data_IF_310816663568
#
_entry.id   IF_310816663568
#
_cell.length_a   1.000
_cell.length_b   1.000
_cell.length_c   1.000
_cell.angle_alpha   90.00
_cell.angle_beta   90.00
_cell.angle_gamma   90.00
#
_symmetry.space_group_name_H-M   'P 1'
#
loop_
_entity.id
_entity.type
_entity.pdbx_description
1 polymer ?
#
# COMPACT_ATOMS: atom_id res chain seq x y z
N UNK A 1 9.74 -19.88 0.84
CA UNK A 1 9.40 -19.53 -0.13
C UNK A 1 8.12 -19.07 -0.27
N UNK A 2 7.57 -17.72 -0.34
CA UNK A 2 6.01 -16.79 -0.48
C UNK A 2 5.57 -17.88 -1.17
N UNK A 3 4.09 -18.53 -0.60
CA UNK A 3 3.61 -19.36 -1.74
C UNK A 3 2.83 -18.50 -2.53
N UNK A 4 2.71 -17.30 -2.81
CA UNK A 4 1.73 -17.06 -3.28
C UNK A 4 2.66 -15.84 -4.18
N UNK A 5 1.62 -15.07 -5.22
CA UNK A 5 2.05 -14.44 -6.37
C UNK A 5 1.90 -12.84 -5.97
N UNK A 6 2.80 -11.96 -5.89
CA UNK A 6 2.40 -10.64 -5.66
C UNK A 6 1.45 -9.98 -6.13
N UNK A 7 1.09 -10.33 -7.49
CA UNK A 7 0.18 -9.59 -8.27
C UNK A 7 -0.84 -9.87 -8.05
N UNK A 8 -1.64 -10.90 -7.21
CA UNK A 8 -2.55 -11.05 -7.23
C UNK A 8 -2.82 -11.24 -5.03
N UNK A 9 -1.76 -11.24 -4.57
CA UNK A 9 -2.08 -10.92 -2.85
C UNK A 9 -2.01 -9.43 -2.58
N UNK A 10 -3.44 -9.77 -1.76
CA UNK A 10 -3.95 -8.80 -0.78
C UNK A 10 -3.52 -8.93 0.10
N UNK A 11 -2.65 -7.61 0.78
CA UNK A 11 -2.37 -7.64 1.89
C UNK A 11 -2.93 -6.15 3.00
N UNK A 12 -3.03 -7.02 4.26
CA UNK A 12 -3.84 -6.00 5.21
C UNK A 12 -2.86 -4.90 6.17
N UNK A 13 -3.40 -4.15 6.96
CA UNK A 13 -2.61 -2.92 7.71
C UNK A 13 -1.27 -3.36 8.28
N UNK A 14 -1.24 -4.20 8.60
CA UNK A 14 -0.26 -5.02 9.54
C UNK A 14 1.29 -4.84 8.95
N UNK A 15 0.88 -5.59 7.92
CA UNK A 15 1.99 -6.14 6.11
C UNK A 15 2.26 -4.95 5.31
N UNK A 16 1.42 -4.32 5.83
CA UNK A 16 1.46 -3.11 4.24
C UNK A 16 2.21 -1.91 5.59
N UNK A 17 2.24 -2.17 6.72
CA UNK A 17 3.08 -0.75 7.95
C UNK A 17 4.62 -1.41 7.23
N UNK A 18 4.81 -2.73 7.55
CA UNK A 18 5.97 -3.74 7.33
C UNK A 18 6.50 -3.30 6.44
N UNK A 19 5.91 -3.50 4.95
CA UNK A 19 6.30 -3.27 3.61
C UNK A 19 6.54 -1.51 3.63
N UNK A 20 5.88 -0.91 3.91
CA UNK A 20 6.07 1.03 3.46
C UNK A 20 7.19 1.42 4.67
N UNK A 21 7.28 0.65 5.67
CA UNK A 21 7.45 1.50 7.18
C UNK A 21 7.13 2.29 7.28
N UNK A 22 5.79 2.67 7.37
CA UNK A 22 4.78 3.82 7.50
C UNK A 22 3.87 3.37 8.68
N UNK A 23 3.90 4.60 9.93
CA UNK A 23 2.64 4.29 10.57
C UNK A 23 1.01 3.86 9.97
N UNK A 24 0.13 3.37 10.29
CA UNK A 24 -1.41 3.69 9.82
C UNK A 24 -1.81 4.82 10.07
N UNK A 25 -1.82 6.03 11.00
CA UNK A 25 -1.65 7.53 10.61
C UNK A 25 -1.09 8.37 9.38
N UNK A 26 -0.18 8.28 8.92
CA UNK A 26 0.67 7.78 7.79
C UNK A 26 -0.21 7.78 6.89
N UNK A 27 -0.41 6.51 6.68
CA UNK A 27 -1.41 5.77 5.37
C UNK A 27 -2.65 6.29 5.10
N UNK A 28 -3.07 6.67 6.34
CA UNK A 28 -4.69 7.33 5.68
C UNK A 28 -4.54 8.45 5.39
N UNK A 29 -3.46 9.60 5.75
CA UNK A 29 -3.10 10.46 4.99
C UNK A 29 -3.07 10.93 4.12
N UNK A 30 -2.26 9.64 3.05
CA UNK A 30 -1.79 9.37 1.77
C UNK A 30 -3.07 8.76 1.59
N UNK A 31 -3.76 7.63 1.56
CA UNK A 31 -5.36 7.60 1.20
C UNK A 31 -5.78 9.05 1.01
N UNK A 32 -6.20 9.52 1.56
CA UNK A 32 -6.63 11.19 1.51
C UNK A 32 -6.32 11.99 0.43
N UNK A 33 -4.84 12.12 0.51
CA UNK A 33 -4.27 12.62 -0.81
C UNK A 33 -3.82 11.78 -2.00
N UNK A 34 -4.91 12.60 -3.20
CA UNK A 34 -4.96 11.90 -4.33
C UNK A 34 -3.90 12.06 -5.32
N UNK A 35 -3.04 12.82 -5.00
CA UNK A 35 -1.99 13.18 -5.72
C UNK A 35 -0.61 12.74 -5.41
N UNK A 36 -0.94 11.59 -4.09
CA UNK A 36 0.53 10.96 -3.50
C UNK A 36 0.95 9.62 -4.25
N UNK A 37 0.25 9.20 -5.31
CA UNK A 37 0.19 8.09 -5.80
C UNK A 37 0.30 6.71 -4.74
N UNK A 38 -0.20 6.85 -3.86
CA UNK A 38 -0.26 5.80 -3.17
C UNK A 38 -1.60 4.95 -3.42
N UNK A 39 -0.86 3.12 -3.34
CA UNK A 39 -2.36 2.28 -4.07
C UNK A 39 -3.12 2.31 -2.72
N UNK A 40 -4.54 2.15 -4.07
CA UNK A 40 -5.81 2.68 -3.65
C UNK A 40 -5.96 1.13 -2.77
N UNK A 41 -7.11 1.10 -1.63
CA UNK A 41 -7.63 0.15 -0.89
C UNK A 41 -8.52 -0.93 -1.94
N UNK A 42 -8.36 -2.21 -1.83
CA UNK A 42 -9.39 -3.40 -2.18
C UNK A 42 -10.43 -3.47 -1.24
N UNK A 43 -11.67 -3.43 -1.09
CA UNK A 43 -12.60 -3.25 -0.34
C UNK A 43 -12.74 -5.27 -0.49
N UNK A 44 -12.85 -5.62 0.40
CA UNK A 44 -13.15 -7.41 0.86
C UNK A 44 -14.28 -7.82 1.12
N UNK A 45 -15.36 -6.92 1.21
CA UNK A 45 -16.76 -7.25 1.68
C UNK A 45 -17.52 -6.17 0.70
N UNK A 46 -18.42 -6.59 0.61
CA UNK A 46 -19.88 -5.79 -0.03
C UNK A 46 -20.47 -5.16 1.01
N UNK A 47 -20.19 -4.93 1.93
CA UNK A 47 -20.67 -3.86 3.63
C UNK A 47 -20.02 -2.66 2.91
N UNK A 48 -20.92 -1.37 3.37
CA UNK A 48 -20.68 -0.16 3.26
C UNK A 48 -20.33 0.24 4.72
N UNK A 49 -20.50 -0.27 5.49
CA UNK A 49 -20.21 0.11 6.80
C UNK A 49 -18.81 0.45 7.08
N UNK A 50 -18.72 1.65 8.09
CA UNK A 50 -17.73 2.71 8.58
C UNK A 50 -17.26 1.29 9.22
N UNK A 51 -15.99 1.09 8.76
CA UNK A 51 -15.07 0.05 9.05
C UNK A 51 -14.66 -1.43 8.15
N UNK A 52 -15.68 -1.75 7.06
CA UNK A 52 -15.47 -2.92 6.24
C UNK A 52 -14.18 -2.99 5.98
N UNK A 53 -13.37 -4.10 6.00
CA UNK A 53 -12.28 -5.28 5.68
C UNK A 53 -11.80 -4.20 4.85
N UNK A 54 -10.44 -3.98 4.67
CA UNK A 54 -9.73 -3.51 3.04
C UNK A 54 -8.27 -3.86 3.39
N UNK A 55 -8.07 -4.38 1.69
CA UNK A 55 -6.81 -4.74 1.94
C UNK A 55 -5.84 -3.44 0.61
N UNK A 56 -4.76 -4.09 0.50
CA UNK A 56 -3.79 -3.49 -0.80
C UNK A 56 -3.28 -4.80 -1.90
N UNK A 57 -3.32 -4.55 -2.97
CA UNK A 57 -2.26 -5.25 -3.93
C UNK A 57 -1.09 -5.14 -3.44
N UNK A 58 -0.25 -6.54 -3.17
CA UNK A 58 1.18 -6.62 -3.10
C UNK A 58 2.19 -5.71 -3.86
N UNK A 59 1.66 -6.26 -4.86
CA UNK A 59 2.59 -5.68 -6.30
C UNK A 59 2.60 -4.00 -6.20
N UNK A 60 1.80 -3.42 -6.10
CA UNK A 60 0.90 -2.11 -6.23
C UNK A 60 2.19 -1.06 -4.89
N UNK A 61 1.77 -2.10 -4.42
CA UNK A 61 2.93 -1.59 -2.41
C UNK A 61 4.29 -1.44 -2.95
N UNK A 62 4.44 -2.77 -3.37
CA UNK A 62 6.29 -2.82 -3.66
C UNK A 62 6.62 -1.94 -4.80
N UNK A 63 5.75 -1.58 -5.70
CA UNK A 63 6.11 -0.42 -6.53
C UNK A 63 6.01 0.58 -6.22
N UNK A 64 5.33 0.97 -5.72
CA UNK A 64 5.41 2.61 -4.77
C UNK A 64 6.07 2.48 -3.81
N UNK A 65 6.64 1.71 -3.00
CA UNK A 65 8.22 1.49 -2.38
C UNK A 65 9.78 1.71 -3.24
N UNK A 66 9.49 1.09 -4.09
CA UNK A 66 10.49 1.33 -5.60
C UNK A 66 10.77 2.63 -5.93
N UNK A 67 9.58 3.19 -6.02
CA UNK A 67 9.45 4.62 -6.55
C UNK A 67 9.44 5.62 -5.76
N UNK A 68 9.60 5.56 -4.29
CA UNK A 68 10.31 6.08 -3.13
C UNK A 68 11.48 6.36 -3.51
N UNK A 69 12.39 4.78 -3.63
CA UNK A 69 13.81 4.74 -3.19
C UNK A 69 14.60 5.27 -4.84
N UNK A 70 13.65 5.16 -6.13
CA UNK A 70 14.12 5.55 -7.27
C UNK A 70 14.20 7.30 -7.16
N UNK A 71 12.78 7.74 -6.54
CA UNK A 71 12.96 9.32 -6.30
C UNK A 71 14.26 9.78 -5.44
N UNK A 72 14.66 8.97 -4.52
CA UNK A 72 15.54 9.45 -3.34
C UNK A 72 17.05 9.09 -4.45
N UNK A 73 16.98 8.33 -5.22
CA UNK A 73 18.37 8.23 -6.07
C UNK A 73 18.20 8.89 -6.97
N UNK A 74 17.31 9.55 -7.88
CA UNK A 74 17.38 10.77 -8.95
C UNK A 74 17.65 12.18 -8.14
N UNK A 75 17.59 11.96 -7.13
CA UNK A 75 17.79 13.58 -6.16
C UNK A 75 19.28 13.51 -6.19
N UNK A 76 20.20 12.65 -6.06
CA UNK A 76 21.43 12.30 -5.45
C UNK A 76 22.20 11.68 -6.50
N UNK A 77 21.95 11.72 -7.74
CA UNK A 77 22.60 11.69 -9.36
C UNK A 77 22.81 13.68 -9.63
#
# INVERSE_FOLDING_TARGET
MTPFDPATTLIRMPRLEIATGLKRSTIYKLMQCPDSGFPQPVKLSNSTARGAPVAWVFSEVQSWVKSRIEARDQVAA
#
